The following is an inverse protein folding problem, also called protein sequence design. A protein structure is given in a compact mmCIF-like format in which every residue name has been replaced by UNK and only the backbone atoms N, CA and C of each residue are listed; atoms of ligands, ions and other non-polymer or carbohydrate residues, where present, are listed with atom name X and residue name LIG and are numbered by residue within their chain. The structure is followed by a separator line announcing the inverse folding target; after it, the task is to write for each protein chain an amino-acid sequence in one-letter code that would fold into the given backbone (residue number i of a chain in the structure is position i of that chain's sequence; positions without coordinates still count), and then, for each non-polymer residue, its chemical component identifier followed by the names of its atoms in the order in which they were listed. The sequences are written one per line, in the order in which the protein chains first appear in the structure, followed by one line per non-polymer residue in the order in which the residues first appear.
data_IF_643936349177
#
_entry.id   IF_643936349177
#
_cell.length_a   1.000
_cell.length_b   1.000
_cell.length_c   1.000
_cell.angle_alpha   90.00
_cell.angle_beta   90.00
_cell.angle_gamma   90.00
#
_symmetry.space_group_name_H-M   'P 1'
#
loop_
_entity.id
_entity.type
_entity.pdbx_description
1 polymer ?
#
# COMPACT_ATOMS: atom_id res chain seq x y z
N UNK A 1 12.17 10.48 20.88
CA UNK A 1 13.01 11.24 20.25
C UNK A 1 12.51 11.49 18.97
N UNK A 2 12.13 13.23 18.15
CA UNK A 2 11.92 13.43 16.92
C UNK A 2 12.37 12.00 15.64
N UNK A 3 11.25 11.77 14.88
CA UNK A 3 11.46 11.11 13.54
C UNK A 3 12.55 11.58 13.05
N UNK A 4 13.48 10.80 12.45
CA UNK A 4 14.50 11.45 11.70
C UNK A 4 14.49 10.74 10.54
N UNK A 5 15.49 11.29 9.58
CA UNK A 5 16.00 10.44 8.08
C UNK A 5 17.12 10.14 8.22
N UNK A 6 17.41 8.20 8.21
CA UNK A 6 18.64 7.53 8.44
C UNK A 6 19.03 6.91 6.82
N UNK A 7 19.92 8.15 6.31
CA UNK A 7 20.76 8.39 5.12
C UNK A 7 21.54 7.16 4.76
N UNK A 8 21.41 6.30 5.93
CA UNK A 8 22.54 5.03 6.01
C UNK A 8 20.93 3.98 5.68
N UNK A 9 20.16 4.24 5.71
CA UNK A 9 18.98 3.21 5.67
C UNK A 9 18.73 2.14 4.85
N UNK A 10 17.73 1.34 5.25
CA UNK A 10 17.53 0.12 4.36
C UNK A 10 17.41 0.16 2.83
N UNK A 11 16.69 1.66 2.97
CA UNK A 11 16.19 1.71 1.47
C UNK A 11 16.87 3.05 1.13
N UNK A 12 18.00 3.47 1.26
CA UNK A 12 19.12 4.43 0.97
C UNK A 12 19.04 4.21 -1.01
N UNK A 13 18.44 4.94 -1.77
CA UNK A 13 19.26 5.71 -2.62
C UNK A 13 17.65 4.21 -3.20
N UNK A 14 16.81 3.67 -3.25
CA UNK A 14 15.94 3.30 -3.60
C UNK A 14 14.44 4.50 -4.23
N UNK A 15 13.93 4.30 -5.06
CA UNK A 15 12.48 4.40 -5.89
C UNK A 15 11.68 4.01 -5.89
N UNK A 16 10.77 4.44 -4.72
CA UNK A 16 9.63 3.97 -3.82
C UNK A 16 8.45 4.32 -4.27
N UNK A 17 7.32 4.05 -5.12
CA UNK A 17 5.85 4.48 -5.60
C UNK A 17 4.97 3.89 -4.55
N UNK A 18 3.71 4.87 -3.89
CA UNK A 18 3.10 4.35 -2.89
C UNK A 18 1.72 4.84 -3.29
N UNK A 19 1.31 4.47 -3.94
CA UNK A 19 -0.29 4.40 -4.29
C UNK A 19 -1.35 4.97 -3.07
N UNK A 20 -2.25 5.58 -2.92
CA UNK A 20 -3.31 6.01 -2.13
C UNK A 20 -2.62 6.38 -0.96
N UNK A 21 -1.48 7.63 -1.14
CA UNK A 21 -0.44 7.42 0.25
C UNK A 21 -0.99 9.21 0.80
N UNK A 22 -1.98 9.84 0.66
CA UNK A 22 -2.45 10.90 1.22
C UNK A 22 -2.51 11.32 2.80
N UNK A 23 -2.94 9.95 2.99
CA UNK A 23 -3.72 9.85 4.72
C UNK A 23 -3.29 8.09 4.79
N UNK A 24 -3.41 8.15 6.55
CA UNK A 24 -3.39 6.86 6.43
C UNK A 24 -2.54 5.71 6.47
N UNK A 25 -2.71 4.35 5.93
CA UNK A 25 -1.76 3.48 5.81
C UNK A 25 -0.64 3.88 4.72
N UNK A 26 -1.27 4.97 3.53
CA UNK A 26 -0.16 4.80 2.28
C UNK A 26 0.74 5.90 3.20
N UNK A 27 0.09 6.80 3.57
CA UNK A 27 1.12 8.32 4.28
C UNK A 27 2.25 7.60 5.33
N UNK A 28 1.57 6.25 5.94
CA UNK A 28 2.46 6.06 7.47
C UNK A 28 3.83 4.91 6.27
N UNK A 29 3.51 4.26 5.70
CA UNK A 29 4.21 3.73 4.60
C UNK A 29 5.43 4.54 4.15
N UNK A 30 4.69 5.87 3.94
CA UNK A 30 5.61 7.08 2.79
C UNK A 30 6.40 7.56 3.82
N UNK A 31 6.04 7.56 5.15
CA UNK A 31 6.90 8.54 6.08
C UNK A 31 8.49 7.13 6.46
N UNK A 32 7.68 5.89 6.54
CA UNK A 32 8.49 5.05 7.36
C UNK A 32 9.76 4.64 6.60
N UNK A 33 9.32 4.54 4.52
CA UNK A 33 10.42 4.25 3.82
C UNK A 33 11.49 5.59 3.25
N UNK A 34 10.94 6.70 3.55
CA UNK A 34 11.47 8.45 3.43
C UNK A 34 12.11 7.73 4.65
N UNK A 35 11.92 7.51 6.04
CA UNK A 35 13.01 7.58 6.86
C UNK A 35 14.04 6.16 6.96
N UNK A 36 14.02 5.53 6.14
CA UNK A 36 15.22 4.64 5.45
C UNK A 36 16.00 5.23 4.71
N UNK A 37 15.71 6.00 4.30
CA UNK A 37 16.45 7.15 2.94
C UNK A 37 16.03 6.46 1.21
N UNK A 38 14.68 6.56 1.19
CA UNK A 38 14.21 5.99 0.19
C UNK A 38 14.02 7.46 -0.31
N UNK A 39 13.77 7.32 -1.91
CA UNK A 39 13.58 8.48 -2.41
C UNK A 39 12.28 8.50 -2.61
N UNK A 40 10.59 8.77 -2.32
CA UNK A 40 9.44 8.72 -2.45
C UNK A 40 8.53 9.18 -3.10
N UNK A 41 7.77 8.83 -4.11
CA UNK A 41 6.60 8.99 -5.53
C UNK A 41 5.35 9.25 -4.29
N UNK A 42 4.50 9.93 -3.66
CA UNK A 42 3.26 10.10 -3.03
C UNK A 42 2.34 10.26 -3.98
N UNK A 43 1.48 9.02 -4.20
CA UNK A 43 0.48 9.36 -5.20
C UNK A 43 -1.08 9.14 -4.65
N UNK A 44 -1.70 10.14 -5.21
CA UNK A 44 -3.20 9.64 -4.82
C UNK A 44 -3.96 10.75 -5.83
N UNK A 45 -5.84 11.09 -5.30
CA UNK A 45 -5.93 11.85 -5.82
C UNK A 45 -6.12 13.37 -5.44
N UNK A 46 -6.01 12.96 -3.79
CA UNK A 46 -6.33 14.53 -3.01
C UNK A 46 -4.83 15.22 -2.68
N UNK A 47 -4.94 15.98 -3.73
CA UNK A 47 -3.47 17.35 -3.81
C UNK A 47 -3.22 17.81 -2.70
N UNK A 48 -4.15 19.00 -2.54
CA UNK A 48 -3.84 19.94 -1.36
C UNK A 48 -5.00 19.60 -0.03
N UNK A 49 -4.96 19.87 1.19
CA UNK A 49 -5.92 19.95 1.97
C UNK A 49 -7.38 20.77 1.62
N UNK A 50 -8.15 19.98 1.75
CA UNK A 50 -9.44 20.80 1.51
C UNK A 50 -10.22 20.26 -0.03
N UNK A 51 -9.49 19.07 -0.92
CA UNK A 51 -9.75 18.41 -1.86
C UNK A 51 -10.37 17.57 -1.76
N UNK A 52 -11.00 17.11 -0.29
CA UNK A 52 -11.58 16.28 -0.41
C UNK A 52 -11.94 16.13 1.46
N UNK A 53 -12.93 15.27 1.62
CA UNK A 53 -13.67 15.75 3.17
C UNK A 53 -12.81 15.13 4.53
N UNK A 54 -11.88 14.19 4.24
CA UNK A 54 -10.85 13.61 4.83
C UNK A 54 -9.88 14.15 4.94
N UNK A 55 -9.22 14.28 6.11
CA UNK A 55 -7.63 15.43 6.25
C UNK A 55 -6.94 14.84 5.60
N UNK A 56 -5.90 14.98 5.27
CA UNK A 56 -4.91 14.10 4.39
C UNK A 56 -4.85 14.49 3.08
N UNK A 57 -3.17 14.92 2.60
CA UNK A 57 -3.06 15.49 0.88
C UNK A 57 -1.40 14.80 0.45
N UNK A 58 -1.42 14.65 -0.69
CA UNK A 58 -0.49 14.64 -1.25
C UNK A 58 0.70 15.14 -1.22
N UNK A 59 0.43 16.97 -1.33
CA UNK A 59 1.74 17.99 -0.83
C UNK A 59 2.07 18.06 0.44
N UNK A 60 0.89 17.64 1.31
CA UNK A 60 1.18 17.55 3.00
C UNK A 60 2.33 16.23 3.17
N UNK A 61 1.84 15.38 2.42
CA UNK A 61 2.98 14.09 3.31
C UNK A 61 4.02 14.32 2.53
N UNK A 62 4.26 14.98 1.29
CA UNK A 62 5.38 15.13 0.78
C UNK A 62 6.48 16.69 1.14
N UNK A 63 5.68 17.80 1.54
CA UNK A 63 6.29 18.84 3.00
C UNK A 63 6.73 18.19 4.07
N UNK A 64 6.07 17.33 4.30
CA UNK A 64 6.75 16.66 6.40
C UNK A 64 7.99 15.69 5.51
N UNK A 65 8.45 14.79 4.51
CA UNK A 65 9.30 14.28 4.58
C UNK A 65 10.41 15.17 4.06
N UNK A 66 10.08 15.96 2.92
CA UNK A 66 11.11 17.46 2.87
C UNK A 66 11.44 18.08 4.11
N UNK A 67 10.72 18.62 4.88
CA UNK A 67 11.03 19.09 5.98
C UNK A 67 12.05 18.81 7.12
N UNK A 68 11.41 17.05 7.23
CA UNK A 68 13.02 16.15 7.65
C UNK A 68 13.57 15.80 7.29
N UNK A 69 14.49 16.25 6.03
CA UNK A 69 15.09 16.01 4.97
C UNK A 69 15.37 14.81 3.83
N UNK A 70 13.81 14.21 4.09
CA UNK A 70 14.24 13.34 3.06
C UNK A 70 13.74 13.94 1.63
N UNK A 71 13.37 13.16 0.62
CA UNK A 71 13.42 13.01 -0.56
C UNK A 71 11.74 12.94 -1.42
N UNK A 72 11.00 13.46 -1.47
CA UNK A 72 9.80 13.30 -2.05
C UNK A 72 9.17 14.10 -3.15
N UNK A 73 8.12 13.36 -4.04
CA UNK A 73 7.77 13.91 -5.06
C UNK A 73 5.91 13.59 -4.75
N UNK A 74 5.38 14.25 -5.31
CA UNK A 74 3.87 14.02 -5.04
C UNK A 74 2.92 13.83 -6.59
N UNK A 75 2.48 12.94 -6.88
CA UNK A 75 2.18 12.93 -8.54
C UNK A 75 0.64 12.29 -8.32
N UNK A 76 -0.27 13.55 -8.42
CA UNK A 76 -1.85 13.02 -8.55
C UNK A 76 -2.34 12.18 -9.26
N UNK A 77 -2.48 11.64 -9.23
CA UNK A 77 -3.17 9.88 -9.84
C UNK A 77 -4.24 9.31 -9.61
N UNK A 78 -5.72 9.25 -10.42
CA UNK A 78 -6.83 8.45 -9.90
C UNK A 78 -6.73 6.89 -11.01
N UNK A 79 -6.32 6.20 -10.45
CA UNK A 79 -6.16 4.79 -10.62
C UNK A 79 -7.17 4.32 -11.57
N UNK A 80 -8.20 4.58 -10.90
CA UNK A 80 -9.53 4.14 -12.31
C UNK A 80 -8.80 4.73 -13.99
N UNK A 81 -8.28 5.75 -14.35
CA UNK A 81 -7.64 5.95 -15.56
C UNK A 81 -6.23 5.21 -16.03
N UNK A 82 -6.06 4.76 -17.41
CA UNK A 82 -4.74 4.14 -17.24
C UNK A 82 -3.54 5.16 -17.39
N UNK A 83 -4.05 6.52 -18.64
CA UNK A 83 -3.31 7.57 -18.27
C UNK A 83 -2.61 8.03 -17.39
N UNK A 84 -3.53 8.30 -15.87
CA UNK A 84 -2.93 8.35 -14.64
C UNK A 84 -1.89 7.18 -14.23
N UNK A 85 -2.26 6.25 -14.55
CA UNK A 85 -1.00 5.11 -14.04
C UNK A 85 0.46 5.42 -14.65
N UNK A 86 0.05 5.40 -16.00
CA UNK A 86 1.18 5.42 -16.51
C UNK A 86 2.43 7.09 -16.62
N UNK A 87 1.25 7.89 -16.52
CA UNK A 87 1.80 9.37 -15.79
C UNK A 87 2.72 9.30 -14.57
N UNK A 88 2.16 8.18 -13.57
CA UNK A 88 2.44 8.32 -12.34
C UNK A 88 4.03 7.54 -12.12
N UNK A 89 4.51 6.20 -12.92
CA UNK A 89 5.15 5.53 -12.96
C UNK A 89 6.39 6.65 -13.78
N UNK A 90 6.16 7.07 -15.15
CA UNK A 90 7.16 7.98 -15.79
C UNK A 90 7.05 9.06 -15.03
N UNK A 91 6.40 10.06 -14.22
CA UNK A 91 6.93 11.04 -13.55
C UNK A 91 7.74 10.62 -12.04
N UNK A 92 7.50 9.13 -11.59
CA UNK A 92 8.88 8.76 -10.69
C UNK A 92 10.36 8.23 -10.96
N UNK A 93 10.09 8.04 -12.49
CA UNK A 93 10.99 7.55 -13.87
C UNK A 93 11.83 8.86 -13.87
N UNK A 94 11.35 9.92 -13.86
CA UNK A 94 11.75 10.95 -14.50
C UNK A 94 12.79 11.73 -13.35
N UNK A 95 12.21 11.72 -12.59
CA UNK A 95 12.72 12.35 -10.88
C UNK A 95 13.76 11.75 -10.50
N UNK A 96 13.80 10.15 -10.40
CA UNK A 96 14.43 9.48 -9.36
C UNK A 96 15.22 8.25 -9.89
N UNK A 97 14.80 8.03 -11.36
CA UNK A 97 14.99 6.74 -12.21
C UNK A 97 14.40 5.95 -11.63
N UNK A 98 14.92 4.23 -12.15
CA UNK A 98 13.99 3.23 -12.05
C UNK A 98 12.94 3.05 -10.95
N UNK A 99 11.94 2.69 -11.24
CA UNK A 99 11.15 1.75 -9.94
C UNK A 99 11.86 0.79 -9.18
N UNK A 100 12.15 0.94 -7.55
CA UNK A 100 12.68 -0.36 -7.13
C UNK A 100 11.44 -0.82 -6.43
N UNK A 101 10.59 -0.01 -5.78
CA UNK A 101 9.70 -0.31 -4.67
C UNK A 101 8.39 0.25 -5.29
N UNK A 102 7.35 -0.78 -5.71
CA UNK A 102 5.97 -0.29 -5.58
C UNK A 102 5.06 -1.10 -4.77
N UNK A 103 3.90 0.13 -3.93
CA UNK A 103 3.60 -0.54 -2.80
C UNK A 103 1.75 0.15 -3.31
N UNK A 104 0.95 -0.84 -3.99
CA UNK A 104 -0.24 -1.25 -4.30
C UNK A 104 -1.52 -0.91 -2.75
N UNK A 105 -1.34 0.34 -2.20
CA UNK A 105 -1.95 0.72 -1.35
C UNK A 105 -3.30 0.93 -1.24
N UNK A 106 -3.55 1.82 -2.90
CA UNK A 106 -4.66 2.55 -3.13
C UNK A 106 -6.19 1.78 -2.82
N UNK A 107 -6.88 2.10 -2.39
CA UNK A 107 -8.41 1.30 -2.25
C UNK A 107 -9.71 2.20 -2.33
N UNK A 108 -10.81 2.00 -2.91
CA UNK A 108 -11.67 2.28 -3.12
C UNK A 108 -13.01 1.21 -2.30
N UNK A 109 -13.51 1.72 -1.45
CA UNK A 109 -14.50 0.69 -0.59
C UNK A 109 -15.97 1.47 -0.34
N UNK A 110 -16.60 0.04 -0.90
CA UNK A 110 -18.47 0.26 -0.62
C UNK A 110 -18.89 -0.84 0.55
N UNK A 111 -19.35 -0.93 1.22
CA UNK A 111 -19.66 -1.72 1.96
C UNK A 111 -21.87 -1.81 2.03
N UNK A 112 -21.74 -2.55 1.29
CA UNK A 112 -23.37 -2.51 0.23
C UNK A 112 -23.73 -4.05 0.29
N UNK A 113 -24.49 -4.81 0.24
CA UNK A 113 -25.62 -6.04 0.30
C UNK A 113 -25.53 -5.86 -0.75
N UNK A 114 -25.14 -7.22 -1.46
CA UNK A 114 -24.56 -8.19 -2.62
C UNK A 114 -25.69 -7.79 -3.24
N UNK A 115 -27.01 -7.91 -3.22
CA UNK A 115 -28.38 -7.26 -3.30
C UNK A 115 -28.32 -6.02 -4.15
N UNK A 116 -28.13 -5.36 -3.24
CA UNK A 116 -28.08 -3.75 -4.05
C UNK A 116 -26.72 -3.08 -4.29
N UNK A 117 -25.91 -3.97 -5.04
CA UNK A 117 -24.50 -3.89 -4.78
C UNK A 117 -24.63 -3.31 -6.66
N UNK A 118 -24.52 -2.27 -6.83
CA UNK A 118 -24.11 -1.60 -8.83
C UNK A 118 -23.43 -1.92 -9.81
N UNK A 119 -23.31 -2.56 -10.64
CA UNK A 119 -22.33 -2.48 -11.74
C UNK A 119 -21.42 -1.48 -11.84
N UNK A 120 -21.57 0.02 -11.58
CA UNK A 120 -20.82 0.83 -11.67
C UNK A 120 -19.85 1.22 -10.44
N UNK A 121 -20.43 0.59 -9.12
CA UNK A 121 -19.50 0.50 -8.46
C UNK A 121 -18.92 -0.33 -7.83
N UNK A 122 -18.96 -1.34 -8.86
CA UNK A 122 -18.01 -2.91 -8.60
C UNK A 122 -17.33 -2.79 -9.71
N UNK A 123 -17.01 -2.10 -11.12
CA UNK A 123 -16.35 -2.01 -11.97
C UNK A 123 -15.06 -1.24 -11.18
N UNK A 124 -15.78 -0.12 -10.46
CA UNK A 124 -14.52 0.95 -9.75
C UNK A 124 -13.90 0.44 -8.61
N UNK A 125 -14.32 -0.22 -7.85
CA UNK A 125 -13.64 -1.14 -7.15
C UNK A 125 -12.65 -2.00 -7.77
N UNK A 126 -12.90 -3.08 -8.60
CA UNK A 126 -12.30 -3.96 -9.92
C UNK A 126 -10.83 -3.18 -10.37
N UNK A 127 -11.41 -2.12 -11.24
CA UNK A 127 -10.39 -1.63 -11.70
C UNK A 127 -9.53 -0.75 -10.48
N UNK A 128 -9.60 -0.31 -9.54
CA UNK A 128 -8.63 -0.17 -8.29
C UNK A 128 -7.97 -0.63 -7.28
N UNK A 129 -8.93 -1.70 -7.38
CA UNK A 129 -8.11 -2.88 -6.20
C UNK A 129 -7.43 -4.00 -6.98
N UNK A 130 -7.76 -4.01 -8.09
CA UNK A 130 -7.28 -5.43 -9.29
C UNK A 130 -6.12 -5.25 -10.34
N UNK A 131 -7.34 -4.78 -11.30
CA UNK A 131 -6.76 -4.36 -12.37
C UNK A 131 -5.35 -3.26 -12.32
N UNK A 132 -5.62 -1.89 -11.35
CA UNK A 132 -4.75 -1.08 -11.15
C UNK A 132 -3.36 -1.49 -10.77
N UNK A 133 -3.48 -2.63 -10.14
CA UNK A 133 -2.64 -3.23 -9.47
C UNK A 133 -1.38 -3.93 -10.25
N UNK A 134 -2.25 -4.45 -10.78
CA UNK A 134 -2.14 -5.28 -12.30
C UNK A 134 -0.76 -4.54 -13.20
N UNK A 135 -2.10 -3.93 -13.69
CA UNK A 135 -1.26 -2.47 -14.54
C UNK A 135 0.28 -1.79 -14.00
N UNK A 136 -0.03 -1.21 -12.51
CA UNK A 136 1.30 -0.36 -12.54
C UNK A 136 2.19 -1.55 -12.40
N UNK A 137 2.06 -2.41 -11.67
CA UNK A 137 3.25 -3.87 -12.14
C UNK A 137 3.80 -4.16 -13.56
N UNK A 138 3.15 -4.58 -14.57
CA UNK A 138 3.72 -4.58 -15.64
C UNK A 138 4.16 -2.96 -16.19
N UNK A 139 3.98 -1.76 -15.34
CA UNK A 139 4.93 -0.65 -16.13
C UNK A 139 6.08 -0.77 -15.80
N UNK A 140 6.56 -1.34 -14.09
CA UNK A 140 7.95 -1.67 -13.47
C UNK A 140 8.49 -2.43 -13.72
N UNK A 141 7.88 -3.78 -14.49
CA UNK A 141 8.35 -5.08 -14.13
C UNK A 141 9.86 -5.36 -15.08
N UNK A 142 9.76 -4.47 -16.26
CA UNK A 142 10.25 -4.78 -17.04
C UNK A 142 12.15 -4.09 -16.53
N UNK A 143 11.84 -3.12 -15.86
CA UNK A 143 12.96 -2.35 -15.69
C UNK A 143 13.64 -3.55 -14.33
N UNK A 144 12.73 -3.82 -13.39
CA UNK A 144 12.82 -4.82 -12.38
C UNK A 144 13.47 -6.55 -12.91
N UNK A 145 12.43 -6.79 -13.94
CA UNK A 145 13.50 -7.93 -14.58
C UNK A 145 15.16 -8.01 -14.86
N UNK A 146 15.14 -6.79 -15.54
CA UNK A 146 16.70 -6.32 -16.28
C UNK A 146 17.76 -6.29 -15.23
N UNK A 147 17.45 -5.40 -14.19
CA UNK A 147 18.10 -5.31 -12.96
C UNK A 147 18.07 -6.06 -12.17
N UNK A 148 17.32 -7.59 -11.98
CA UNK A 148 16.92 -8.70 -11.27
C UNK A 148 16.92 -8.32 -10.05
N UNK A 149 15.95 -7.00 -9.93
CA UNK A 149 16.19 -7.07 -8.18
C UNK A 149 14.61 -5.59 -7.94
N UNK A 150 13.73 -5.93 -7.65
CA UNK A 150 12.19 -5.20 -7.43
C UNK A 150 11.89 -5.97 -6.08
N UNK A 151 10.68 -5.06 -5.76
CA UNK A 151 9.60 -4.88 -4.36
C UNK A 151 8.19 -4.72 -4.79
N UNK A 152 7.29 -5.43 -4.53
CA UNK A 152 5.88 -5.01 -5.46
C UNK A 152 5.15 -5.66 -3.74
N UNK A 153 4.64 -4.90 -3.24
CA UNK A 153 3.99 -5.32 -2.01
C UNK A 153 2.36 -4.56 -2.18
N UNK A 154 1.47 -5.47 -2.17
CA UNK A 154 -0.21 -5.63 -2.19
C UNK A 154 -0.46 -5.11 -0.82
N UNK A 155 -1.53 -4.43 -1.00
CA UNK A 155 -2.23 -4.21 0.30
C UNK A 155 -3.60 -4.73 0.55
N UNK A 156 -3.81 -6.15 1.09
CA UNK A 156 -5.16 -7.08 1.11
C UNK A 156 -6.02 -6.24 2.23
N UNK A 157 -6.45 -7.35 3.01
CA UNK A 157 -7.48 -7.06 4.11
C UNK A 157 -7.90 -8.60 4.56
N UNK A 158 -8.42 -8.81 6.01
CA UNK A 158 -8.74 -9.70 6.30
C UNK A 158 -10.29 -10.42 5.77
N UNK A 159 -10.97 -8.88 4.56
CA UNK A 159 -11.74 -9.44 4.22
C UNK A 159 -11.65 -10.37 3.16
N UNK A 160 -10.62 -10.88 2.39
CA UNK A 160 -10.39 -11.84 1.89
C UNK A 160 -10.30 -13.02 2.22
N UNK A 161 -10.28 -13.62 3.40
CA UNK A 161 -10.31 -14.55 4.35
C UNK A 161 -11.63 -15.31 3.72
N UNK A 162 -12.25 -16.48 3.54
CA UNK A 162 -13.49 -17.51 2.91
C UNK A 162 -14.14 -17.07 4.42
N UNK A 163 -15.06 -16.84 4.48
CA UNK A 163 -15.92 -16.61 6.28
C UNK A 163 -16.88 -17.96 6.21
N UNK A 164 -16.69 -18.05 7.36
CA UNK A 164 -17.89 -19.60 8.18
C UNK A 164 -18.98 -18.66 7.68
N UNK A 165 -20.07 -20.28 7.27
CA UNK A 165 -21.26 -19.99 6.85
C UNK A 165 -22.23 -18.85 8.02
N UNK A 166 -22.21 -19.22 9.26
CA UNK A 166 -22.68 -19.23 10.79
C UNK A 166 -21.93 -17.58 11.38
N UNK A 167 -21.00 -17.57 10.59
CA UNK A 167 -19.83 -16.11 10.97
C UNK A 167 -21.05 -14.92 10.72
N UNK A 168 -22.33 -14.86 10.75
CA UNK A 168 -23.00 -13.87 10.91
C UNK A 168 -22.72 -12.48 9.63
N UNK A 169 -21.95 -12.70 8.31
CA UNK A 169 -21.42 -12.10 7.19
C UNK A 169 -22.18 -10.63 7.63
N UNK A 170 -21.05 -9.50 7.29
CA UNK A 170 -21.56 -8.55 6.66
C UNK A 170 -22.23 -7.77 5.11
N UNK A 171 -21.83 -6.43 4.85
CA UNK A 171 -21.88 -5.80 3.49
C UNK A 171 -20.47 -5.98 2.78
N UNK A 172 -19.63 -6.99 3.25
CA UNK A 172 -18.01 -7.07 2.46
C UNK A 172 -18.14 -7.86 1.30
N UNK A 173 -18.93 -8.36 0.88
CA UNK A 173 -18.35 -9.70 -0.06
C UNK A 173 -17.77 -9.29 -0.94
N UNK A 174 -18.13 -8.06 -1.67
CA UNK A 174 -17.85 -7.78 -3.56
C UNK A 174 -16.46 -7.20 -3.17
N UNK A 175 -16.34 -6.33 -1.71
CA UNK A 175 -14.89 -5.81 -1.09
C UNK A 175 -13.83 -7.14 -1.08
N UNK A 176 -14.17 -7.97 -0.29
CA UNK A 176 -13.29 -9.49 -0.02
C UNK A 176 -13.00 -10.48 -1.55
N UNK A 177 -13.84 -10.25 -2.39
CA UNK A 177 -13.65 -10.85 -3.51
C UNK A 177 -12.66 -9.68 -4.44
N UNK A 178 -12.65 -8.66 -4.01
CA UNK A 178 -11.67 -7.72 -4.59
C UNK A 178 -10.19 -8.21 -4.30
N UNK A 179 -10.07 -8.29 -3.08
CA UNK A 179 -8.96 -8.58 -2.29
C UNK A 179 -8.42 -10.00 -2.51
N UNK A 180 -9.85 -10.83 -2.55
CA UNK A 180 -9.50 -11.96 -2.71
C UNK A 180 -8.17 -12.45 -3.79
N UNK A 181 -9.13 -11.65 -5.38
CA UNK A 181 -8.26 -11.33 -6.25
C UNK A 181 -6.80 -11.41 -6.22
N UNK A 182 -6.72 -9.89 -5.66
CA UNK A 182 -5.88 -9.01 -5.14
C UNK A 182 -4.58 -10.30 -4.84
N UNK A 183 -4.46 -11.07 -3.77
CA UNK A 183 -3.95 -11.84 -3.28
C UNK A 183 -3.35 -13.22 -4.16
N UNK A 184 -4.79 -13.71 -5.09
CA UNK A 184 -4.55 -14.42 -6.08
C UNK A 184 -3.25 -14.10 -6.65
N UNK A 185 -3.83 -12.76 -7.25
CA UNK A 185 -2.71 -12.57 -7.90
C UNK A 185 -0.91 -12.33 -7.61
N UNK A 186 -0.88 -11.45 -6.54
CA UNK A 186 0.42 -11.49 -5.97
C UNK A 186 0.86 -12.71 -6.18
N UNK A 187 0.69 -14.02 -5.69
CA UNK A 187 1.13 -15.21 -5.69
C UNK A 187 1.11 -15.93 -6.78
N UNK A 188 0.72 -15.44 -8.22
CA UNK A 188 1.23 -15.77 -9.29
C UNK A 188 2.12 -14.89 -9.67
N UNK A 189 1.72 -13.75 -9.35
CA UNK A 189 3.16 -12.95 -9.97
C UNK A 189 4.24 -13.11 -9.00
N UNK A 190 4.57 -13.47 -7.96
CA UNK A 190 5.53 -14.36 -7.17
C UNK A 190 6.40 -14.92 -7.46
N UNK A 191 5.47 -16.21 -8.35
CA UNK A 191 5.33 -17.26 -8.81
C UNK A 191 6.77 -17.14 -10.17
N UNK A 192 5.87 -16.16 -11.66
CA UNK A 192 6.56 -16.00 -12.45
C UNK A 192 8.05 -15.19 -12.23
N UNK A 193 7.97 -13.95 -11.30
CA UNK A 193 9.03 -13.43 -10.88
C UNK A 193 10.01 -13.75 -10.33
N UNK A 194 10.27 -15.06 -9.45
CA UNK A 194 11.01 -15.28 -8.72
C UNK A 194 12.32 -15.87 -9.36
N UNK A 195 12.64 -16.21 -10.27
CA UNK A 195 13.76 -16.01 -10.93
C UNK A 195 14.35 -15.13 -11.30
N UNK A 196 13.93 -13.97 -11.55
CA UNK A 196 14.44 -12.40 -11.93
C UNK A 196 14.24 -12.06 -10.74
N UNK A 197 14.38 -12.36 -9.10
CA UNK A 197 14.93 -12.31 -7.98
C UNK A 197 14.23 -10.59 -7.70
N UNK A 198 12.81 -10.45 -8.46
CA UNK A 198 11.51 -9.35 -8.04
C UNK A 198 10.64 -10.67 -6.70
N UNK A 199 10.89 -9.67 -5.57
CA UNK A 199 10.23 -10.18 -4.17
C UNK A 199 8.31 -9.59 -4.79
N UNK A 200 7.42 -10.33 -4.76
CA UNK A 200 6.34 -10.04 -4.66
C UNK A 200 5.86 -10.61 -3.65
N UNK A 201 4.67 -9.92 -2.58
CA UNK A 201 3.99 -10.38 -1.57
C UNK A 201 2.47 -9.15 -1.03
N UNK A 202 1.66 -9.86 -0.59
CA UNK A 202 0.67 -9.48 -0.36
C UNK A 202 0.47 -9.13 1.19
N UNK A 203 0.47 -7.68 2.47
CA UNK A 203 0.09 -7.72 3.31
C UNK A 203 -1.28 -7.16 3.84
N UNK A 204 -2.22 -7.46 4.81
CA UNK A 204 -3.18 -7.39 5.23
C UNK A 204 -2.98 -6.66 6.33
N UNK A 205 -3.52 -5.11 6.56
CA UNK A 205 -2.97 -4.49 8.42
C UNK A 205 -4.30 -5.26 8.93
N UNK A 206 -3.92 -5.44 10.50
CA UNK A 206 -5.31 -5.48 11.33
C UNK A 206 -6.35 -4.57 10.95
N UNK A 207 -6.91 -4.02 12.11
CA UNK A 207 -8.01 -3.16 12.29
C UNK A 207 -7.13 -1.62 12.91
N UNK A 208 -7.11 -0.77 11.79
CA UNK A 208 -6.06 0.30 11.29
C UNK A 208 -7.24 1.60 11.75
N UNK A 209 -7.09 2.43 12.49
CA UNK A 209 -7.72 3.63 12.84
C UNK A 209 -7.10 4.80 12.01
N UNK A 210 -7.55 4.67 10.56
CA UNK A 210 -7.14 5.22 9.51
C UNK A 210 -8.78 6.42 9.61
N UNK A 211 -7.98 7.60 8.91
CA UNK A 211 -9.36 8.88 8.61
C UNK A 211 -10.64 7.98 7.93
N UNK A 212 -10.38 6.92 7.09
CA UNK A 212 -11.37 6.40 6.48
C UNK A 212 -12.28 5.40 6.95
N UNK A 213 -11.67 4.39 8.04
CA UNK A 213 -11.72 3.90 9.07
C UNK A 213 -13.04 4.42 10.08
N UNK A 214 -12.64 5.42 10.85
CA UNK A 214 -13.44 6.53 11.55
C UNK A 214 -14.37 7.04 11.25
N UNK A 215 -14.15 7.32 9.60
CA UNK A 215 -15.46 7.95 8.61
C UNK A 215 -16.62 7.07 8.78
N UNK A 216 -16.09 5.99 8.52
CA UNK A 216 -17.03 4.95 8.15
C UNK A 216 -17.68 4.11 9.53
N UNK A 217 -17.46 4.69 10.65
CA UNK A 217 -17.64 4.34 11.69
C UNK A 217 -17.92 2.65 12.05
N UNK A 218 -16.47 1.82 11.32
CA UNK A 218 -16.00 0.75 11.44
C UNK A 218 -15.62 -0.02 12.71
N UNK A 219 -15.05 1.06 13.68
CA UNK A 219 -14.80 1.00 14.63
C UNK A 219 -16.17 0.89 16.03
N UNK A 220 -15.96 0.11 16.75
CA UNK A 220 -17.22 0.15 17.47
C UNK A 220 -16.58 -0.54 19.17
N UNK A 221 -17.82 -0.71 20.03
CA UNK A 221 -17.17 -1.24 21.33
C UNK A 221 -16.94 -2.61 21.36
N UNK A 222 -17.25 -3.32 20.09
CA UNK A 222 -17.28 -4.85 20.01
C UNK A 222 -15.22 -5.13 19.56
N UNK A 223 -14.96 -4.13 18.97
CA UNK A 223 -13.48 -4.21 18.41
C UNK A 223 -12.63 -3.36 18.12
N UNK A 224 -12.70 -2.22 18.91
CA UNK A 224 -12.34 -1.08 19.98
C UNK A 224 -10.69 -0.84 20.45
N UNK A 225 -10.57 -2.45 20.77
CA UNK A 225 -9.50 -3.04 21.98
C UNK A 225 -8.48 -3.94 21.00
N UNK A 226 -9.20 -4.11 19.43
CA UNK A 226 -8.18 -5.26 18.21
C UNK A 226 -8.02 -3.78 18.11
N UNK A 227 -7.80 -2.37 17.74
CA UNK A 227 -7.06 -1.62 16.81
C UNK A 227 -5.67 -1.21 16.67
N UNK A 228 -5.07 -1.94 15.40
CA UNK A 228 -3.52 -2.18 15.19
C UNK A 228 -3.05 -0.44 15.48
N UNK A 229 -1.92 -0.44 16.03
CA UNK A 229 -1.21 0.85 15.38
C UNK A 229 -0.47 0.79 13.89
N UNK A 230 -0.62 1.98 13.54
CA UNK A 230 -0.23 2.11 12.00
C UNK A 230 0.69 1.93 11.66
N UNK A 231 1.90 2.08 12.24
CA UNK A 231 3.33 2.01 12.76
C UNK A 231 3.29 0.31 12.31
N UNK A 232 2.69 -0.35 12.94
CA UNK A 232 3.11 -1.95 12.54
C UNK A 232 2.89 -2.19 10.90
N UNK A 233 1.85 -1.25 10.07
CA UNK A 233 1.42 -1.77 9.15
C UNK A 233 2.70 -1.14 8.11
N UNK A 234 3.11 0.15 8.41
CA UNK A 234 4.56 0.79 7.66
C UNK A 234 5.80 -0.28 8.22
N UNK A 235 5.84 -0.94 9.56
CA UNK A 235 7.08 -1.21 9.58
C UNK A 235 7.28 -2.91 8.64
N UNK A 236 6.07 -3.45 8.52
CA UNK A 236 5.46 -4.69 8.09
C UNK A 236 6.04 -4.54 6.67
N UNK A 237 5.17 -3.47 5.86
CA UNK A 237 5.78 -3.21 4.75
C UNK A 237 7.30 -3.02 4.46
N UNK A 238 8.44 -2.21 5.26
CA UNK A 238 9.58 -1.86 4.95
C UNK A 238 10.08 -3.52 4.95
N UNK A 239 9.97 -4.41 5.94
CA UNK A 239 10.55 -5.69 6.01
C UNK A 239 9.95 -6.26 4.66
N UNK A 240 8.93 -6.32 4.06
CA UNK A 240 8.99 -6.53 3.01
C UNK A 240 9.62 -6.20 1.53
N UNK A 241 9.97 -4.96 1.63
CA UNK A 241 11.02 -4.60 0.47
C UNK A 241 12.49 -3.99 0.27
N UNK A 242 13.05 -5.46 1.44
CA UNK A 242 14.61 -5.10 1.09
C UNK A 242 15.13 -6.50 0.94
N UNK A 243 14.22 -7.60 1.52
CA UNK A 243 14.78 -9.24 1.27
C UNK A 243 14.33 -9.25 -0.12
N UNK A 244 15.29 -10.37 -0.73
CA UNK A 244 15.74 -11.00 -1.63
C UNK A 244 14.30 -11.66 -1.95
N UNK A 245 14.03 -12.38 -3.05
CA UNK A 245 12.84 -12.84 -3.52
C UNK A 245 12.94 -14.10 -3.03
N UNK A 246 14.44 -15.00 -3.12
CA UNK A 246 14.73 -16.32 -1.79
C UNK A 246 14.57 -16.40 -0.70
N UNK A 247 14.21 -15.16 -0.20
CA UNK A 247 13.81 -14.91 1.54
C UNK A 247 12.44 -14.82 1.89
N UNK A 248 11.46 -13.81 0.92
CA UNK A 248 10.13 -13.48 1.28
C UNK A 248 10.02 -12.58 -0.41
N UNK A 249 9.34 -14.31 -0.83
CA UNK A 249 8.39 -13.39 -2.01
C UNK A 249 6.89 -14.46 -1.98
N UNK A 250 6.08 -14.30 -2.29
CA UNK A 250 4.94 -15.28 -2.70
C UNK A 250 3.81 -14.96 -1.00
N UNK A 251 4.26 -14.44 -0.37
CA UNK A 251 3.23 -14.31 0.93
C UNK A 251 2.23 -13.54 0.90
N UNK A 252 1.16 -14.28 1.40
CA UNK A 252 -0.26 -14.10 2.10
C UNK A 252 0.38 -13.62 3.34
N UNK A 253 0.78 -12.40 4.10
CA UNK A 253 0.68 -12.31 5.65
C UNK A 253 -0.21 -11.00 6.26
N UNK A 254 -0.03 -10.67 7.70
CA UNK A 254 -0.65 -10.04 8.29
C UNK A 254 0.83 -8.85 9.20
N UNK A 255 0.15 -7.70 9.31
CA UNK A 255 0.87 -6.85 10.13
C UNK A 255 2.06 -6.95 11.07
N UNK A 256 0.68 -7.32 12.12
CA UNK A 256 1.43 -8.38 13.42
C UNK A 256 1.57 -9.23 13.57
N UNK A 257 1.85 -10.27 12.38
CA UNK A 257 2.38 -11.49 12.26
C UNK A 257 3.66 -11.13 11.73
N UNK A 258 4.06 -10.47 10.71
CA UNK A 258 5.23 -9.80 10.56
C UNK A 258 6.05 -9.15 12.09
N UNK A 259 5.68 -8.58 12.59
CA UNK A 259 5.91 -8.27 13.58
C UNK A 259 6.60 -8.97 14.52
N UNK A 260 6.06 -9.87 14.56
CA UNK A 260 6.25 -11.32 15.71
C UNK A 260 7.09 -12.43 15.24
N UNK A 261 7.50 -12.65 13.46
CA UNK A 261 7.45 -13.66 13.08
C UNK A 261 9.40 -13.07 13.16
N UNK A 262 9.77 -11.71 12.53
CA UNK A 262 10.69 -11.13 12.17
C UNK A 262 11.62 -10.26 13.83
N UNK A 263 10.23 -10.42 14.75
CA UNK A 263 10.99 -9.30 16.24
C UNK A 263 11.36 -7.67 15.98
N UNK A 264 10.25 -7.43 14.94
CA UNK A 264 10.07 -6.13 14.27
C UNK A 264 10.17 -5.04 15.64
N UNK A 265 10.56 -3.68 15.48
CA UNK A 265 10.14 -2.90 16.66
C UNK A 265 10.02 -1.47 15.65
N UNK A 266 8.37 -1.37 15.44
CA UNK A 266 7.36 -0.03 14.84
C UNK A 266 8.01 1.34 15.69
N UNK A 267 8.81 1.77 14.36
CA UNK A 267 9.30 3.12 14.52
C UNK A 267 8.44 4.16 14.77
N UNK A 268 8.20 5.40 15.57
CA UNK A 268 7.55 6.53 15.73
C UNK A 268 8.00 7.38 14.17
N UNK A 269 6.36 7.38 13.26
CA UNK A 269 6.72 7.96 12.30
C UNK A 269 6.88 9.65 12.44
N UNK A 270 7.06 10.23 10.96
CA UNK A 270 7.34 11.37 10.91
C UNK A 270 6.14 12.65 11.07
N UNK A 271 6.08 13.15 12.09
CA UNK A 271 5.13 14.25 12.85
C UNK A 271 4.49 15.14 11.66
#
# INVERSE_FOLDING_TARGET
MAATINMDGRLTGKVAVITGASRGIGEAIAYRYAQEGAKVVVSARTVDEGDHPLPGSINGVVQRIKDAGGEALAVRSDLSHEADRETLIQAAEDAYGPVDILVNNAAVTFFIPTAEFSEKRYKLMEEVQVYAPLHLSQLVLTGMRERKTGWIVNVSSHAALHPEVDSGGGPGTVYGMCKAALERFTTGLAAELYADNVSVNVISPGLVATPGVVYHKLINDSNKDNVTPVEHMAEACLRLSFSPASELSGRITYADQMIAEFSLEPQDLLA
#
